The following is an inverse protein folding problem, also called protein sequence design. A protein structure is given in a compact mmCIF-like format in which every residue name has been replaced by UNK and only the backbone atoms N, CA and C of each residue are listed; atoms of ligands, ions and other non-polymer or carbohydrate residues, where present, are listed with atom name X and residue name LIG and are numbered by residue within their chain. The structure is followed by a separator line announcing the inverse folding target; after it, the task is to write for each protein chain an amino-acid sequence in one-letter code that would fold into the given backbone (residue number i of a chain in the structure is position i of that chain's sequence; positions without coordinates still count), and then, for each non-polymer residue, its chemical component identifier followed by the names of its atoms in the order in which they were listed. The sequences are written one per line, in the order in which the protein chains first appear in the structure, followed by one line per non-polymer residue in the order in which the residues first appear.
data_IF_747706405494
#
_entry.id   IF_747706405494
#
_cell.length_a   1.000
_cell.length_b   1.000
_cell.length_c   1.000
_cell.angle_alpha   90.00
_cell.angle_beta   90.00
_cell.angle_gamma   90.00
#
_symmetry.space_group_name_H-M   'P 1'
#
loop_
_entity.id
_entity.type
_entity.pdbx_description
1 polymer ?
#
# COMPACT_ATOMS: atom_id res chain seq x y z
N UNK A 1 -19.15 19.59 -1.21
CA UNK A 1 -17.51 19.26 -0.95
C UNK A 1 -17.93 17.98 -1.86
N UNK A 2 -17.07 17.44 -2.90
CA UNK A 2 -17.11 16.58 -4.00
C UNK A 2 -15.84 15.94 -3.80
N UNK A 3 -15.71 15.00 -3.27
CA UNK A 3 -14.41 13.87 -3.06
C UNK A 3 -14.31 12.93 -4.10
N UNK A 4 -13.73 13.11 -5.49
CA UNK A 4 -13.42 11.93 -5.75
C UNK A 4 -11.73 10.91 -5.76
N UNK A 5 -11.90 9.71 -5.93
CA UNK A 5 -10.79 8.73 -6.14
C UNK A 5 -10.25 8.14 -7.16
N UNK A 6 -9.49 8.21 -7.82
CA UNK A 6 -9.01 7.57 -9.01
C UNK A 6 -7.78 6.33 -8.72
N UNK A 7 -8.33 5.64 -8.25
CA UNK A 7 -7.66 4.67 -7.18
C UNK A 7 -7.97 2.75 -8.40
N UNK A 8 -6.97 1.49 -7.77
CA UNK A 8 -7.36 0.35 -8.32
C UNK A 8 -7.54 -0.57 -6.45
N UNK A 9 -8.59 -1.04 -6.31
CA UNK A 9 -8.96 -1.99 -5.38
C UNK A 9 -7.70 -2.28 -4.25
N UNK A 10 -6.64 -2.97 -5.12
CA UNK A 10 -5.30 -3.64 -4.86
C UNK A 10 -4.40 -3.27 -4.56
N UNK A 11 -4.30 -1.80 -4.49
CA UNK A 11 -2.89 -0.70 -4.68
C UNK A 11 -2.85 -0.73 -3.30
N UNK A 12 -1.62 -0.91 -3.06
CA UNK A 12 -1.60 -0.77 -1.33
C UNK A 12 -1.50 0.94 -0.89
N UNK A 13 -1.15 1.81 -1.76
CA UNK A 13 -1.18 3.25 -1.57
C UNK A 13 -2.58 3.74 -1.99
N UNK A 14 -3.62 3.20 -2.48
CA UNK A 14 -4.79 3.77 -2.75
C UNK A 14 -5.73 3.15 -1.46
N UNK A 15 -5.23 1.55 -0.42
CA UNK A 15 -6.20 1.57 0.42
C UNK A 15 -5.21 2.61 1.62
N UNK A 16 -4.19 3.07 1.49
CA UNK A 16 -3.89 4.04 2.52
C UNK A 16 -4.84 5.30 2.41
N UNK A 17 -5.13 5.52 1.46
CA UNK A 17 -6.39 6.49 1.10
C UNK A 17 -7.34 6.02 1.87
N UNK A 18 -7.84 5.01 1.31
CA UNK A 18 -9.72 4.47 1.58
C UNK A 18 -9.27 4.25 2.95
N UNK A 19 -8.37 3.73 3.97
CA UNK A 19 -8.40 3.66 5.22
C UNK A 19 -8.33 4.98 5.76
N UNK A 20 -8.18 5.98 5.41
CA UNK A 20 -8.17 7.65 5.95
C UNK A 20 -9.74 8.24 5.56
N UNK A 21 -9.77 7.88 4.49
CA UNK A 21 -11.16 8.28 4.39
C UNK A 21 -12.29 7.91 5.37
N UNK A 22 -12.37 6.27 5.37
CA UNK A 22 -12.91 5.34 6.80
C UNK A 22 -13.11 6.15 7.86
N UNK A 23 -11.91 6.38 8.35
CA UNK A 23 -11.52 6.51 9.73
C UNK A 23 -12.26 8.64 9.59
N UNK A 24 -12.20 9.04 8.70
CA UNK A 24 -12.82 10.65 8.64
C UNK A 24 -14.17 10.03 8.33
N UNK A 25 -14.98 9.34 8.72
CA UNK A 25 -16.50 9.40 8.68
C UNK A 25 -16.92 8.97 7.01
N UNK A 26 -15.73 9.28 6.34
CA UNK A 26 -16.33 8.69 5.20
C UNK A 26 -15.88 7.10 4.40
N UNK A 27 -16.89 6.32 4.82
CA UNK A 27 -16.35 4.61 4.44
C UNK A 27 -17.18 4.44 3.00
N UNK A 28 -17.92 5.03 2.64
CA UNK A 28 -18.88 4.31 1.53
C UNK A 28 -18.42 4.72 0.30
N UNK A 29 -18.01 3.83 -0.82
CA UNK A 29 -17.76 4.28 -2.08
C UNK A 29 -18.72 4.31 -2.77
N UNK A 30 -18.97 5.60 -3.71
CA UNK A 30 -19.92 5.53 -4.45
C UNK A 30 -20.85 6.50 -3.82
N UNK A 31 -20.79 6.65 -2.72
CA UNK A 31 -21.53 7.66 -1.85
C UNK A 31 -21.16 9.01 -0.77
N UNK A 32 -20.08 8.61 -0.35
CA UNK A 32 -19.24 9.16 0.29
C UNK A 32 -18.43 10.26 -0.39
N UNK A 33 -17.88 9.78 -1.05
CA UNK A 33 -16.90 10.04 -2.42
C UNK A 33 -17.24 9.26 -3.62
N UNK A 34 -16.96 9.87 -4.71
CA UNK A 34 -16.96 9.10 -6.13
C UNK A 34 -16.08 8.24 -6.65
N UNK A 35 -16.04 7.00 -7.04
CA UNK A 35 -15.08 6.07 -7.36
C UNK A 35 -14.61 6.09 -8.74
N UNK A 36 -13.43 6.30 -9.20
CA UNK A 36 -12.93 5.97 -10.65
C UNK A 36 -11.97 4.87 -10.92
N UNK A 37 -12.53 3.74 -10.87
CA UNK A 37 -11.27 2.67 -10.97
C UNK A 37 -10.47 2.86 -12.31
N UNK A 38 -9.34 2.67 -11.67
CA UNK A 38 -8.24 2.67 -12.79
C UNK A 38 -7.55 1.03 -13.28
N UNK A 39 -7.63 0.61 -14.27
CA UNK A 39 -7.66 -0.51 -14.47
C UNK A 39 -6.02 -0.51 -14.54
N UNK A 40 -4.90 -1.07 -13.87
CA UNK A 40 -3.18 -1.40 -14.04
C UNK A 40 -2.92 -2.38 -14.71
N UNK A 41 -3.93 -3.18 -15.09
CA UNK A 41 -3.66 -4.52 -16.04
C UNK A 41 -3.95 -4.33 -17.66
N UNK A 42 -4.40 -2.71 -17.57
CA UNK A 42 -4.83 -2.64 -19.21
C UNK A 42 -3.97 -0.87 -19.36
N UNK A 43 -2.67 -0.81 -17.95
CA UNK A 43 -2.15 0.43 -18.21
C UNK A 43 -3.12 1.67 -18.20
N UNK A 44 -4.35 1.98 -17.72
CA UNK A 44 -5.11 3.16 -17.71
C UNK A 44 -4.91 4.03 -16.96
N UNK A 45 -3.49 4.38 -15.84
CA UNK A 45 -2.60 5.50 -15.23
C UNK A 45 -1.60 5.79 -16.47
N UNK A 46 -1.27 5.19 -17.64
CA UNK A 46 -0.07 5.56 -18.60
C UNK A 46 -1.29 6.65 -20.05
N UNK A 47 -2.46 6.78 -19.95
CA UNK A 47 -3.41 7.10 -20.69
C UNK A 47 -3.10 8.71 -20.77
N UNK A 48 -3.01 9.62 -21.88
CA UNK A 48 -2.65 10.87 -21.86
C UNK A 48 -3.77 11.86 -20.59
N UNK A 49 -5.06 11.72 -20.83
CA UNK A 49 -5.74 11.80 -19.72
C UNK A 49 -5.37 11.94 -18.35
N UNK A 50 -4.92 10.71 -18.05
CA UNK A 50 -4.51 10.05 -16.61
C UNK A 50 -3.26 11.12 -16.70
N UNK A 51 -2.64 11.42 -16.86
CA UNK A 51 -1.26 11.88 -16.95
C UNK A 51 -1.28 13.37 -16.48
N UNK A 52 -2.14 13.87 -17.64
CA UNK A 52 -2.56 15.40 -16.88
C UNK A 52 -2.85 15.40 -15.65
N UNK A 53 -3.52 14.23 -14.89
CA UNK A 53 -4.03 14.66 -13.41
C UNK A 53 -2.88 14.37 -12.77
N UNK A 54 -2.16 13.59 -13.21
CA UNK A 54 -1.13 12.66 -12.18
C UNK A 54 0.19 12.53 -12.82
N UNK A 55 0.99 12.93 -13.41
CA UNK A 55 2.76 12.51 -14.48
C UNK A 55 3.41 11.56 -14.03
N UNK A 56 3.24 10.88 -12.62
CA UNK A 56 3.79 9.88 -11.98
C UNK A 56 3.50 8.68 -12.74
N UNK A 57 1.93 9.14 -13.11
CA UNK A 57 1.87 7.71 -13.67
C UNK A 57 1.07 6.49 -12.60
N UNK A 58 0.75 6.69 -11.77
CA UNK A 58 0.74 5.39 -10.57
C UNK A 58 -0.69 6.27 -10.11
N UNK A 59 -1.34 5.18 -8.95
CA UNK A 59 -2.49 5.27 -8.28
C UNK A 59 -2.24 5.62 -6.79
N UNK A 60 -2.97 5.90 -6.00
CA UNK A 60 -3.91 7.09 -6.49
C UNK A 60 -3.84 8.46 -6.87
N UNK A 61 -4.80 8.94 -7.33
CA UNK A 61 -5.46 10.40 -7.99
C UNK A 61 -6.28 10.97 -7.21
N UNK A 62 -6.30 11.73 -6.37
CA UNK A 62 -6.89 12.59 -5.35
C UNK A 62 -7.93 13.77 -5.58
N UNK A 63 -9.28 14.09 -5.88
CA UNK A 63 -9.40 15.23 -6.40
C UNK A 63 -10.56 15.92 -4.88
N UNK A 64 -10.40 17.07 -4.84
CA UNK A 64 -11.63 17.75 -4.18
C UNK A 64 -12.03 19.27 -4.31
N UNK A 65 -13.15 19.00 -5.12
CA UNK A 65 -13.99 19.92 -5.69
C UNK A 65 -13.28 20.75 -6.92
N UNK A 66 -12.62 19.54 -7.41
CA UNK A 66 -12.06 19.31 -8.62
C UNK A 66 -10.15 19.74 -8.88
N UNK A 67 -10.12 19.92 -7.59
CA UNK A 67 -8.31 20.23 -7.38
C UNK A 67 -7.61 19.08 -7.44
N UNK A 68 -6.67 18.59 -7.46
CA UNK A 68 -6.00 17.58 -7.77
C UNK A 68 -4.60 17.08 -6.69
N UNK A 69 -4.45 16.43 -6.34
CA UNK A 69 -3.73 16.43 -4.97
C UNK A 69 -3.08 14.59 -5.53
N UNK A 70 -2.05 14.57 -5.27
CA UNK A 70 -1.14 13.04 -5.58
C UNK A 70 -0.55 13.02 -4.81
N UNK A 71 0.24 11.93 -4.46
CA UNK A 71 1.21 11.23 -3.53
C UNK A 71 0.18 11.01 -2.37
N UNK A 72 0.15 9.27 -1.66
CA UNK A 72 -0.95 9.03 -1.04
C UNK A 72 -1.08 9.31 0.22
N UNK A 73 0.45 9.68 1.00
CA UNK A 73 0.59 10.16 2.01
C UNK A 73 0.53 11.77 2.00
N UNK A 74 0.79 12.35 1.14
CA UNK A 74 -0.07 13.88 1.00
C UNK A 74 -1.47 13.89 1.26
N UNK A 75 -1.91 13.31 0.17
CA UNK A 75 -3.94 12.87 0.17
C UNK A 75 -3.67 12.95 1.65
N UNK A 76 -3.01 12.00 2.29
CA UNK A 76 -3.69 11.20 3.85
C UNK A 76 -3.37 12.37 4.65
N UNK A 77 -2.53 13.14 4.39
CA UNK A 77 -1.93 14.44 5.51
C UNK A 77 -3.18 16.01 5.30
N UNK A 78 -3.71 15.93 3.76
CA UNK A 78 -4.55 16.94 3.24
C UNK A 78 -5.89 16.94 3.98
N UNK A 79 -6.22 15.27 4.15
CA UNK A 79 -8.04 14.56 4.32
C UNK A 79 -7.44 14.79 5.91
N UNK A 80 -6.51 14.53 6.73
CA UNK A 80 -6.59 15.36 7.66
C UNK A 80 -6.83 16.48 8.43
N UNK A 81 -6.18 17.50 7.25
CA UNK A 81 -6.14 19.09 7.19
C UNK A 81 -7.54 19.36 7.40
N UNK A 82 -7.98 18.59 5.85
CA UNK A 82 -9.64 19.25 5.43
C UNK A 82 -10.64 18.26 6.27
N UNK A 83 -10.41 17.81 7.06
CA UNK A 83 -11.94 16.87 7.85
C UNK A 83 -10.88 16.92 9.36
N UNK A 84 -10.93 17.83 10.01
CA UNK A 84 -9.99 17.83 11.18
C UNK A 84 -10.56 16.49 12.03
N UNK A 85 -11.82 16.37 12.20
CA UNK A 85 -12.66 15.26 13.48
C UNK A 85 -12.54 14.10 12.42
N UNK A 86 -12.58 13.23 13.27
CA UNK A 86 -11.81 12.70 14.20
C UNK A 86 -9.99 13.18 13.93
N UNK A 87 -9.71 13.43 14.48
CA UNK A 87 -7.63 13.75 14.68
C UNK A 87 -7.27 12.22 14.45
N UNK A 88 -6.12 12.60 13.37
CA UNK A 88 -5.80 11.12 13.35
C UNK A 88 -4.57 11.62 13.27
N UNK A 89 -3.70 12.68 13.44
CA UNK A 89 -2.46 12.80 13.85
C UNK A 89 -2.36 14.37 15.39
N UNK A 90 -1.25 13.88 16.16
CA UNK A 90 -1.24 14.24 17.53
C UNK A 90 -1.35 16.04 17.26
N UNK A 91 -1.81 16.81 18.30
CA UNK A 91 -2.30 18.11 18.19
C UNK A 91 -1.01 18.94 19.21
N UNK A 92 0.03 17.87 19.64
CA UNK A 92 1.54 18.65 19.98
C UNK A 92 2.18 18.62 18.64
N UNK A 93 2.75 19.89 18.44
CA UNK A 93 3.58 20.22 17.21
C UNK A 93 5.03 18.87 17.47
N UNK A 94 5.53 18.83 18.54
CA UNK A 94 6.64 17.99 18.27
C UNK A 94 6.19 16.30 18.48
N UNK A 95 5.31 15.93 18.71
CA UNK A 95 4.62 14.69 18.65
C UNK A 95 4.04 14.57 17.07
N UNK A 96 3.39 15.68 16.45
CA UNK A 96 3.00 15.47 15.46
C UNK A 96 4.44 15.68 13.98
N UNK A 97 5.78 15.99 14.34
CA UNK A 97 6.56 16.23 13.52
C UNK A 97 7.36 14.61 13.82
N UNK A 98 7.14 14.09 14.83
CA UNK A 98 7.66 12.48 14.97
C UNK A 98 6.51 11.52 14.07
N UNK A 99 5.72 12.07 14.16
CA UNK A 99 4.33 11.16 13.15
C UNK A 99 4.91 11.45 11.84
N UNK A 100 5.45 12.70 11.47
CA UNK A 100 5.74 12.83 9.78
C UNK A 100 6.98 12.19 9.61
N UNK A 101 7.40 12.23 10.54
CA UNK A 101 8.95 11.43 10.19
C UNK A 101 8.60 10.00 10.42
N UNK A 102 7.79 9.08 11.03
CA UNK A 102 7.20 8.13 10.71
C UNK A 102 6.39 7.93 9.74
N UNK A 103 5.98 8.34 9.31
CA UNK A 103 5.24 8.32 7.82
C UNK A 103 6.05 8.41 6.51
N UNK A 104 7.39 9.09 6.61
CA UNK A 104 8.41 9.61 5.49
C UNK A 104 8.66 7.91 5.77
N UNK A 105 9.47 7.61 7.02
CA UNK A 105 10.04 6.06 6.63
C UNK A 105 8.98 4.79 6.46
N UNK A 106 7.53 4.83 6.64
CA UNK A 106 6.47 3.97 6.25
C UNK A 106 6.83 3.87 4.58
N UNK A 107 6.85 5.49 4.02
CA UNK A 107 6.97 5.47 2.16
C UNK A 107 8.29 5.01 1.69
N UNK A 108 9.25 5.25 2.19
CA UNK A 108 10.55 4.72 1.70
C UNK A 108 10.87 3.13 2.06
N UNK A 109 10.65 2.82 3.34
CA UNK A 109 10.67 1.15 3.20
C UNK A 109 9.90 0.69 3.25
N UNK A 110 8.82 0.29 4.20
CA UNK A 110 7.46 -0.59 3.78
C UNK A 110 7.25 -0.86 2.49
N UNK A 111 6.59 0.23 1.89
CA UNK A 111 5.75 0.72 0.88
C UNK A 111 6.41 0.10 -0.15
N UNK A 112 7.99 0.22 0.06
CA UNK A 112 8.84 -0.02 -1.75
C UNK A 112 9.28 -1.44 -1.51
N UNK A 113 9.40 -2.10 -0.33
CA UNK A 113 9.72 -3.18 -0.08
C UNK A 113 8.82 -4.14 -0.66
N UNK A 114 7.39 -4.15 -0.43
CA UNK A 114 6.42 -4.73 -0.53
C UNK A 114 5.91 -5.07 -1.75
N UNK A 115 6.44 -4.14 -2.59
CA UNK A 115 6.40 -4.27 -3.66
C UNK A 115 7.20 -5.30 -4.66
N UNK A 116 8.47 -5.79 -4.35
CA UNK A 116 9.37 -6.92 -4.66
C UNK A 116 8.48 -8.24 -4.59
N UNK A 117 7.81 -8.51 -3.20
CA UNK A 117 7.42 -10.31 -3.70
C UNK A 117 5.79 -9.88 -3.84
N UNK A 118 5.00 -8.96 -4.30
CA UNK A 118 4.01 -8.43 -5.06
C UNK A 118 4.22 -8.18 -6.14
N UNK A 119 5.57 -8.16 -7.52
CA UNK A 119 5.92 -8.52 -8.60
C UNK A 119 6.29 -9.62 -8.75
N UNK A 120 7.04 -10.46 -7.90
CA UNK A 120 7.58 -11.93 -8.35
C UNK A 120 6.37 -12.86 -7.81
N UNK A 121 5.01 -12.69 -6.71
CA UNK A 121 4.08 -13.48 -6.50
C UNK A 121 2.81 -13.47 -7.82
N UNK A 122 2.65 -12.46 -8.64
CA UNK A 122 1.50 -12.10 -8.98
C UNK A 122 2.53 -10.95 -10.31
N UNK A 123 2.45 -9.88 -10.44
CA UNK A 123 1.78 -8.94 -11.34
C UNK A 123 3.25 -9.21 -12.40
N UNK A 124 4.28 -9.21 -12.02
CA UNK A 124 5.47 -9.64 -13.12
C UNK A 124 5.23 -11.15 -14.35
N UNK A 125 4.93 -12.02 -13.67
CA UNK A 125 4.34 -13.72 -14.12
C UNK A 125 3.15 -13.38 -15.14
N UNK A 126 2.33 -12.62 -14.75
CA UNK A 126 0.94 -12.26 -14.78
C UNK A 126 0.61 -11.53 -16.17
N UNK A 127 1.91 -10.40 -16.26
CA UNK A 127 1.86 -9.11 -17.35
C UNK A 127 3.14 -9.53 -18.11
N UNK A 128 4.11 -10.45 -17.70
CA UNK A 128 5.13 -10.28 -18.91
C UNK A 128 5.25 -11.72 -19.27
N UNK A 129 4.71 -13.18 -18.96
CA UNK A 129 5.32 -14.23 -19.73
C UNK A 129 4.59 -14.42 -20.81
N UNK A 130 5.72 -14.49 -21.75
CA UNK A 130 5.88 -15.01 -22.94
C UNK A 130 6.32 -13.73 -23.99
N UNK A 131 6.09 -12.25 -22.87
CA UNK A 131 6.96 -11.26 -24.04
C UNK A 131 8.17 -11.13 -24.05
N UNK A 132 8.89 -10.98 -25.18
CA UNK A 132 10.13 -10.61 -25.87
C UNK A 132 10.99 -9.60 -24.70
N UNK A 133 12.32 -9.68 -24.28
CA UNK A 133 13.09 -8.59 -23.51
C UNK A 133 12.86 -6.99 -24.12
N UNK A 134 13.09 -7.31 -25.38
CA UNK A 134 12.62 -5.69 -26.21
C UNK A 134 11.05 -5.18 -25.84
N UNK A 135 9.61 -5.98 -25.59
CA UNK A 135 9.00 -5.77 -25.32
C UNK A 135 8.71 -5.39 -23.66
N UNK A 136 8.83 -6.09 -22.90
CA UNK A 136 9.19 -5.54 -21.55
C UNK A 136 10.13 -4.33 -21.35
N UNK A 137 11.56 -4.42 -21.92
CA UNK A 137 12.37 -3.11 -21.93
C UNK A 137 11.26 -1.45 -22.47
N UNK A 138 10.92 -1.78 -23.45
CA UNK A 138 9.94 -1.04 -24.14
C UNK A 138 8.69 -0.26 -22.54
N UNK A 139 8.09 -1.22 -22.21
CA UNK A 139 7.22 -1.20 -21.33
C UNK A 139 7.87 -0.27 -19.90
N UNK A 140 8.93 -0.98 -19.42
CA UNK A 140 9.48 -0.31 -18.38
C UNK A 140 10.26 1.07 -18.85
N UNK A 141 10.67 1.77 -19.96
CA UNK A 141 10.58 2.77 -20.57
C UNK A 141 9.61 3.98 -20.73
N UNK A 142 8.12 3.01 -20.65
CA UNK A 142 6.75 4.04 -20.69
C UNK A 142 6.82 4.66 -19.23
N UNK A 143 7.17 3.90 -18.60
CA UNK A 143 6.63 3.83 -16.69
C UNK A 143 7.80 5.52 -16.43
N UNK A 144 6.46 6.58 -16.00
CA UNK A 144 7.45 7.57 -15.93
C UNK A 144 8.55 7.58 -14.30
N UNK A 145 7.95 7.24 -13.28
CA UNK A 145 8.39 7.06 -12.09
C UNK A 145 9.03 5.28 -11.56
N UNK A 146 9.02 4.80 -12.65
CA UNK A 146 9.28 3.24 -12.35
C UNK A 146 10.29 2.82 -12.65
N UNK A 147 10.78 3.09 -14.18
CA UNK A 147 11.39 2.15 -14.96
C UNK A 147 12.67 1.99 -14.34
N UNK A 148 13.21 2.62 -13.41
CA UNK A 148 14.16 1.75 -12.51
C UNK A 148 13.81 0.26 -12.05
N UNK A 149 12.67 0.73 -11.13
CA UNK A 149 12.77 -0.83 -10.75
C UNK A 149 12.09 -1.54 -11.60
N UNK A 150 11.68 -1.51 -12.92
CA UNK A 150 11.21 -2.56 -13.73
C UNK A 150 12.48 -3.10 -14.44
N UNK A 151 13.59 -1.81 -14.60
CA UNK A 151 15.14 -2.39 -15.08
C UNK A 151 15.58 -3.24 -13.96
N UNK A 152 15.64 -3.48 -12.91
CA UNK A 152 16.07 -4.46 -12.03
C UNK A 152 15.27 -5.52 -11.81
N UNK A 153 13.95 -5.91 -12.40
CA UNK A 153 13.86 -7.11 -12.14
C UNK A 153 13.62 -7.70 -13.60
N UNK A 154 13.10 -9.46 -13.68
CA UNK A 154 12.99 -10.27 -15.07
C UNK A 154 11.16 -10.06 -15.62
N UNK A 155 11.52 -10.72 -16.51
CA UNK A 155 9.70 -11.09 -16.89
C UNK A 155 9.31 -11.93 -15.76
N UNK A 156 9.59 -12.57 -14.96
CA UNK A 156 9.17 -13.44 -13.89
C UNK A 156 9.41 -12.65 -12.65
N UNK A 157 9.68 -11.12 -12.59
CA UNK A 157 9.65 -10.29 -11.29
C UNK A 157 10.96 -10.44 -10.32
N UNK A 158 11.16 -10.54 -9.33
CA UNK A 158 12.50 -10.42 -9.01
C UNK A 158 12.81 -12.07 -8.37
N UNK A 159 14.45 -12.05 -8.30
CA UNK A 159 14.75 -13.26 -7.33
C UNK A 159 14.56 -13.50 -6.00
N UNK A 160 14.89 -14.77 -5.55
CA UNK A 160 15.61 -14.76 -3.92
C UNK A 160 15.87 -13.94 -3.42
N UNK A 161 16.79 -13.62 -3.89
CA UNK A 161 17.52 -12.62 -2.69
C UNK A 161 17.24 -11.09 -2.49
N UNK A 162 16.13 -10.70 -3.39
CA UNK A 162 15.41 -9.58 -3.53
C UNK A 162 13.93 -9.65 -2.27
N UNK A 163 13.57 -10.94 -2.50
CA UNK A 163 12.48 -11.16 -2.13
C UNK A 163 13.25 -11.47 -0.40
N UNK A 164 13.78 -12.17 -0.15
CA UNK A 164 14.29 -11.92 1.10
C UNK A 164 15.04 -11.02 1.54
N UNK A 165 15.76 -10.02 1.00
CA UNK A 165 16.17 -8.53 1.19
C UNK A 165 14.72 -7.61 1.82
N UNK A 166 13.74 -7.72 0.76
CA UNK A 166 12.18 -6.47 0.92
C UNK A 166 11.68 -7.93 2.14
N UNK A 167 11.41 -9.11 2.35
CA UNK A 167 11.16 -9.72 3.42
C UNK A 167 12.21 -9.04 4.77
N UNK A 168 13.39 -9.06 4.98
CA UNK A 168 13.79 -8.43 5.93
C UNK A 168 13.79 -6.97 6.44
N UNK A 169 13.56 -6.00 5.44
CA UNK A 169 13.24 -4.99 5.67
C UNK A 169 11.70 -5.16 6.18
N UNK A 170 10.66 -5.48 5.28
CA UNK A 170 9.22 -6.04 6.67
C UNK A 170 9.48 -6.03 7.73
N UNK A 171 10.41 -7.12 8.39
CA UNK A 171 10.63 -7.62 9.34
C UNK A 171 11.22 -6.50 10.17
N UNK A 172 12.08 -5.54 9.85
CA UNK A 172 12.64 -4.10 10.50
C UNK A 172 11.36 -3.47 10.94
N UNK A 173 10.61 -3.35 9.71
CA UNK A 173 9.81 -2.73 10.18
C UNK A 173 8.67 -2.94 10.76
N UNK A 174 8.20 -4.77 11.01
CA UNK A 174 7.48 -4.93 12.42
C UNK A 174 7.85 -4.75 13.70
N UNK A 175 9.65 -5.22 13.93
CA UNK A 175 9.60 -5.12 14.72
C UNK A 175 10.33 -3.39 15.12
N UNK A 176 10.23 -2.60 14.40
CA UNK A 176 10.26 -1.19 14.52
C UNK A 176 8.48 -0.72 15.23
N UNK A 177 7.73 -1.06 14.77
CA UNK A 177 6.07 -1.01 15.06
C UNK A 177 5.86 -1.40 16.71
N UNK A 178 6.27 -2.77 16.86
CA UNK A 178 6.69 -3.57 17.90
C UNK A 178 7.02 -2.90 19.01
N UNK A 179 7.94 -2.45 19.12
CA UNK A 179 9.03 -1.69 19.88
C UNK A 179 8.05 -0.12 20.37
N UNK A 180 7.80 0.44 19.14
CA UNK A 180 7.10 1.85 19.16
C UNK A 180 5.57 1.66 19.78
N UNK A 181 5.11 0.65 20.06
CA UNK A 181 3.88 0.35 20.83
C UNK A 181 4.18 -0.09 22.10
N UNK A 182 5.16 -0.31 22.62
CA UNK A 182 5.82 -1.12 23.95
C UNK A 182 6.14 0.44 24.53
N UNK A 183 7.11 1.30 23.89
CA UNK A 183 7.98 2.68 24.18
C UNK A 183 6.68 4.04 24.73
N UNK A 184 5.55 3.95 23.65
CA UNK A 184 4.50 4.65 23.08
C UNK A 184 3.35 4.17 24.91
N UNK A 185 3.58 2.95 25.15
CA UNK A 185 2.31 2.20 25.86
C UNK A 185 0.77 2.05 25.72
N UNK A 186 0.59 1.99 24.01
CA UNK A 186 -0.30 1.89 23.48
C UNK A 186 -0.94 0.83 23.12
N UNK A 187 -2.21 0.57 22.80
CA UNK A 187 -2.20 -0.52 21.65
C UNK A 187 -1.75 -0.30 19.89
N UNK A 188 -1.91 1.11 20.11
CA UNK A 188 -1.74 1.72 18.52
C UNK A 188 -0.14 2.34 18.44
N UNK A 189 0.74 2.36 17.59
CA UNK A 189 2.12 3.20 16.88
C UNK A 189 2.18 4.12 17.78
N UNK A 190 1.67 5.49 17.91
CA UNK A 190 1.61 6.57 19.01
C UNK A 190 1.17 6.37 20.41
N UNK A 191 0.62 5.27 20.64
CA UNK A 191 0.25 5.53 21.99
C UNK A 191 -1.50 4.75 21.78
N UNK A 192 -2.22 5.46 23.13
CA UNK A 192 -3.65 5.09 23.14
C UNK A 192 -4.64 5.98 21.83
N UNK A 193 -3.93 6.51 20.59
CA UNK A 193 -5.39 7.14 19.83
C UNK A 193 -4.51 6.38 18.59
N UNK A 194 -5.33 5.42 17.72
CA UNK A 194 -4.88 5.55 16.15
C UNK A 194 -4.87 6.32 15.29
N UNK A 195 -4.02 6.35 14.66
CA UNK A 195 -3.27 7.39 13.78
C UNK A 195 -2.99 6.74 12.27
N UNK A 196 -2.83 8.15 11.68
CA UNK A 196 -2.32 8.18 9.93
C UNK A 196 -1.28 6.78 9.74
N UNK A 197 -0.61 7.25 10.86
CA UNK A 197 0.64 5.97 10.87
C UNK A 197 0.33 4.41 11.24
N UNK A 198 -1.16 4.55 11.33
CA UNK A 198 -1.23 3.13 11.41
C UNK A 198 -2.30 2.51 10.22
N UNK A 199 -2.85 3.50 9.80
CA UNK A 199 -3.35 3.74 8.53
C UNK A 199 -2.25 3.37 7.27
N UNK A 200 -1.45 3.93 7.24
CA UNK A 200 -0.30 3.86 6.42
C UNK A 200 0.70 2.74 6.47
N UNK A 201 0.87 2.01 7.53
CA UNK A 201 1.58 0.54 8.04
C UNK A 201 0.55 -0.51 7.23
N UNK A 202 -0.67 -0.25 7.60
CA UNK A 202 -1.86 -1.40 7.45
C UNK A 202 -1.51 -2.36 6.08
N UNK A 203 -1.06 -1.35 4.65
CA UNK A 203 -1.80 -1.96 3.43
C UNK A 203 -0.26 -2.68 3.13
N UNK A 204 0.60 -2.39 3.51
CA UNK A 204 2.10 -3.44 3.22
C UNK A 204 2.03 -4.35 3.75
N UNK A 205 1.51 -4.40 5.51
CA UNK A 205 1.03 -5.56 6.20
C UNK A 205 0.62 -6.65 5.92
N UNK A 206 -0.99 -6.04 5.27
CA UNK A 206 -2.15 -6.69 4.66
C UNK A 206 -1.78 -7.85 3.76
N UNK A 207 -0.98 -6.60 2.57
CA UNK A 207 -0.05 -7.19 1.35
C UNK A 207 0.67 -8.43 1.53
N UNK A 208 1.57 -8.79 2.51
CA UNK A 208 2.61 -9.95 2.99
C UNK A 208 1.60 -10.67 3.78
N UNK A 209 0.83 -10.70 4.54
CA UNK A 209 -0.01 -11.61 4.92
C UNK A 209 -0.99 -12.25 3.72
N UNK A 210 -1.93 -11.69 2.45
CA UNK A 210 -2.41 -11.70 1.88
C UNK A 210 -0.91 -13.07 0.41
N UNK A 211 -0.19 -12.82 0.44
CA UNK A 211 0.61 -13.70 0.40
C UNK A 211 1.42 -14.35 0.64
N UNK A 212 1.10 -14.68 1.88
CA UNK A 212 1.61 -15.87 3.20
C UNK A 212 2.82 -15.87 3.52
N UNK A 213 3.02 -14.66 3.69
CA UNK A 213 4.39 -14.15 4.43
C UNK A 213 4.62 -13.21 5.84
N UNK A 214 3.28 -13.63 6.90
CA UNK A 214 2.91 -13.66 8.00
C UNK A 214 3.75 -14.07 8.84
N UNK A 215 4.79 -15.16 8.45
CA UNK A 215 5.56 -16.12 9.73
C UNK A 215 6.87 -14.89 10.01
N UNK A 216 7.15 -13.96 9.03
CA UNK A 216 7.81 -12.29 9.53
C UNK A 216 7.60 -11.99 11.11
N UNK A 217 6.26 -11.61 11.40
CA UNK A 217 6.38 -11.14 12.52
C UNK A 217 5.71 -12.09 13.73
N UNK A 218 5.48 -13.26 13.49
CA UNK A 218 4.64 -14.09 14.74
C UNK A 218 5.51 -14.45 16.11
N UNK A 219 6.75 -13.74 15.64
CA UNK A 219 7.37 -13.54 17.49
C UNK A 219 7.13 -12.77 18.14
N UNK A 220 6.33 -11.73 17.29
CA UNK A 220 6.71 -9.89 17.77
C UNK A 220 4.62 -10.31 18.44
N UNK A 221 4.92 -10.28 20.11
CA UNK A 221 3.62 -10.06 20.62
C UNK A 221 2.66 -8.85 20.21
N UNK A 222 3.45 -7.56 20.28
CA UNK A 222 2.75 -6.19 20.34
C UNK A 222 2.59 -6.18 19.23
N UNK A 223 2.80 -6.36 17.86
CA UNK A 223 2.80 -6.35 16.62
C UNK A 223 1.75 -7.44 16.19
N UNK A 224 1.61 -8.23 16.71
CA UNK A 224 0.18 -9.53 16.59
C UNK A 224 -0.90 -9.08 16.87
N UNK A 225 -1.07 -8.18 17.90
CA UNK A 225 -1.99 -7.60 19.39
C UNK A 225 -2.31 -6.52 18.35
N UNK A 226 -1.54 -5.67 17.77
CA UNK A 226 -1.45 -4.53 16.81
C UNK A 226 -2.62 -5.19 15.34
N UNK A 227 -2.08 -5.82 14.92
CA UNK A 227 -2.31 -6.20 13.53
C UNK A 227 -4.02 -6.92 13.66
N UNK A 228 -4.08 -8.13 14.87
CA UNK A 228 -5.71 -8.25 15.05
C UNK A 228 -6.24 -7.08 15.38
N UNK A 229 -6.23 -5.74 16.08
CA UNK A 229 -6.67 -4.55 16.23
C UNK A 229 -7.05 -4.14 15.04
N UNK A 230 -5.76 -4.21 14.16
CA UNK A 230 -6.02 -3.11 12.68
C UNK A 230 -7.47 -3.82 12.45
N UNK A 231 -7.16 -5.00 11.70
CA UNK A 231 -8.42 -6.34 11.49
C UNK A 231 -9.42 -6.01 11.77
N UNK A 232 -9.69 -5.83 13.19
CA UNK A 232 -11.27 -5.49 13.81
C UNK A 232 -12.45 -4.06 13.36
N UNK A 233 -10.96 -3.48 13.08
CA UNK A 233 -11.78 -1.89 12.45
C UNK A 233 -12.40 -2.10 11.53
N UNK A 234 -13.62 -1.25 11.89
CA UNK A 234 -15.04 -0.98 10.45
C UNK A 234 -13.41 -0.37 9.37
N UNK A 235 -13.08 0.77 9.40
CA UNK A 235 -12.02 1.19 8.29
C UNK A 235 -11.61 0.08 7.28
N UNK A 236 -11.17 -1.33 8.21
CA UNK A 236 -10.53 -1.60 7.70
C UNK A 236 -11.12 -2.77 7.00
N UNK A 237 -12.02 -3.10 7.50
CA UNK A 237 -13.60 -3.45 6.49
C UNK A 237 -14.35 -3.26 5.37
N UNK A 238 -14.16 -2.05 5.38
CA UNK A 238 -14.61 -0.66 4.54
C UNK A 238 -13.51 -1.03 3.30
N UNK A 239 -12.19 -1.03 3.98
CA UNK A 239 -10.83 -0.27 2.69
C UNK A 239 -10.61 -2.03 2.03
N UNK A 240 -10.69 -3.37 2.80
CA UNK A 240 -10.70 -4.73 2.28
C UNK A 240 -11.76 -5.60 1.99
N UNK A 241 -12.36 -4.57 1.13
CA UNK A 241 -13.86 -5.77 0.77
C UNK A 241 -13.66 -6.48 0.15
N UNK A 242 -14.47 -7.57 -0.61
CA UNK A 242 -13.95 -8.52 -1.32
C UNK A 242 -13.21 -8.19 -3.14
N UNK A 243 -12.04 -8.56 -3.58
CA UNK A 243 -11.88 -7.99 -4.77
C UNK A 243 -10.74 -7.10 -4.10
N UNK A 244 -10.28 -6.58 -2.97
CA UNK A 244 -9.63 -5.66 -3.03
C UNK A 244 -8.22 -6.07 -2.34
N UNK A 245 -8.08 -7.37 -2.54
CA UNK A 245 -6.80 -8.29 -1.98
C UNK A 245 -6.27 -9.30 -3.01
N UNK A 246 -5.07 -9.29 -3.88
CA UNK A 246 -4.75 -10.04 -4.60
C UNK A 246 -4.96 -11.24 -5.02
N UNK A 247 -4.84 -12.16 -4.04
CA UNK A 247 -5.99 -13.36 -3.97
C UNK A 247 -6.50 -13.72 -4.53
N UNK A 248 -7.47 -12.82 -3.82
CA UNK A 248 -9.07 -12.50 -4.38
C UNK A 248 -9.25 -11.92 -5.67
N UNK A 249 -8.64 -11.13 -6.51
CA UNK A 249 -9.03 -10.29 -7.63
C UNK A 249 -7.56 -11.13 -8.43
N UNK A 250 -7.41 -12.12 -8.49
CA UNK A 250 -6.13 -12.80 -9.39
C UNK A 250 -6.26 -14.53 -9.06
N UNK A 251 -6.95 -15.13 -8.86
CA UNK A 251 -6.98 -16.19 -8.08
C UNK A 251 -6.21 -17.39 -8.99
N UNK A 252 -6.29 -17.16 -10.49
CA UNK A 252 -5.84 -17.53 -11.22
C UNK A 252 -4.25 -17.43 -11.68
N UNK A 253 -3.71 -16.40 -11.18
CA UNK A 253 -2.18 -16.29 -11.22
C UNK A 253 -1.93 -15.92 -10.20
N UNK A 254 -2.17 -15.64 -9.23
CA UNK A 254 -2.07 -15.66 -7.78
C UNK A 254 -1.10 -16.81 -7.28
N UNK A 255 -0.08 -16.65 -6.56
CA UNK A 255 0.98 -17.50 -5.78
C UNK A 255 1.72 -17.44 -4.54
N UNK A 256 0.99 -18.07 -3.55
CA UNK A 256 1.39 -17.77 -2.26
C UNK A 256 3.30 -17.56 -2.15
N UNK A 257 3.52 -17.48 -1.09
CA UNK A 257 5.07 -17.63 -0.59
C UNK A 257 5.44 -18.99 -0.68
N UNK A 258 5.00 -19.68 -0.45
CA UNK A 258 5.25 -21.26 -0.30
C UNK A 258 4.91 -21.83 -1.55
N UNK A 259 4.13 -21.62 -2.31
CA UNK A 259 3.92 -21.63 -3.88
C UNK A 259 4.72 -21.49 -4.91
N UNK A 260 5.27 -20.29 -4.25
CA UNK A 260 6.42 -19.81 -5.09
C UNK A 260 7.86 -20.13 -5.06
N UNK A 261 8.25 -20.60 -3.79
CA UNK A 261 9.22 -21.28 -3.55
C UNK A 261 9.54 -22.68 -3.79
N UNK A 262 8.17 -23.48 -4.23
CA UNK A 262 7.99 -24.94 -4.26
C UNK A 262 8.54 -24.64 -5.65
N UNK A 263 7.71 -23.92 -6.56
CA UNK A 263 7.74 -24.01 -8.13
C UNK A 263 9.22 -23.78 -8.40
N UNK A 264 10.10 -22.46 -7.57
CA UNK A 264 11.53 -21.64 -8.34
C UNK A 264 12.11 -22.80 -7.53
N UNK A 265 12.60 -23.60 -6.64
CA UNK A 265 13.10 -24.99 -6.12
C UNK A 265 13.93 -23.83 -4.89
N UNK A 266 13.56 -22.95 -4.35
CA UNK A 266 14.05 -22.51 -3.01
C UNK A 266 13.52 -22.32 -1.64
#
# INVERSE_FOLDING_TARGET
MTIELYHTAHSTCSQKVRLTLAEKGLPERGKDWVEHEVDLGKFQQLEPAYLEMNPNGVVPTFKHDGEVIIESSAIMEYLEEAIPEPALLPKDLVARARARAWMRYLDEVPTVAVRVPSFANLFAPMRFTGKSDQEFSAHADRLPLRKQFYQRMTQKGFGKADIENACGQIRQTCERIDKAIADNGGPWILGQQYTLIDAQATPSIDRMEDMGYDDIWQDLERMKTWWADIKARPSYKATFYPGARMSERYPAHFKTAQQLREERGY
#
